data_IF_728892781200
#
_entry.id   IF_728892781200
#
_cell.length_a   1.000
_cell.length_b   1.000
_cell.length_c   1.000
_cell.angle_alpha   90.00
_cell.angle_beta   90.00
_cell.angle_gamma   90.00
#
_symmetry.space_group_name_H-M   'P 1'
#
loop_
_entity.id
_entity.type
_entity.pdbx_description
1 polymer ?
#
# COMPACT_ATOMS: atom_id res chain seq x y z
N UNK A 1 15.59 -18.32 41.96
CA UNK A 1 14.35 -17.50 41.31
C UNK A 1 14.44 -18.73 40.13
N UNK A 2 13.16 -19.57 39.76
CA UNK A 2 12.96 -20.45 38.74
C UNK A 2 13.07 -19.76 37.67
N UNK A 3 14.14 -19.19 36.43
CA UNK A 3 13.74 -19.00 35.30
C UNK A 3 13.00 -20.28 34.78
N UNK A 4 11.73 -19.89 34.51
CA UNK A 4 10.96 -20.96 33.18
C UNK A 4 11.83 -20.43 32.27
N UNK A 5 12.37 -21.43 31.35
CA UNK A 5 12.86 -20.94 29.87
C UNK A 5 11.73 -20.61 28.94
N UNK A 6 11.94 -19.42 28.92
CA UNK A 6 10.43 -18.66 27.48
C UNK A 6 10.76 -18.60 26.10
N UNK A 7 10.80 -19.56 25.40
CA UNK A 7 11.04 -19.38 23.78
C UNK A 7 10.70 -17.64 23.38
N UNK A 8 11.45 -16.50 23.75
CA UNK A 8 11.04 -15.17 23.03
C UNK A 8 11.20 -15.53 21.55
N UNK A 9 12.04 -16.39 20.99
CA UNK A 9 12.20 -16.06 19.11
C UNK A 9 10.66 -16.66 18.68
N UNK A 10 9.80 -17.35 19.83
CA UNK A 10 8.49 -17.57 19.02
C UNK A 10 7.44 -16.60 19.04
N UNK A 11 7.79 -15.72 20.05
CA UNK A 11 6.78 -14.39 19.59
C UNK A 11 7.32 -13.30 19.37
N UNK A 12 8.64 -13.03 19.01
CA UNK A 12 8.74 -12.28 17.60
C UNK A 12 8.42 -12.89 16.24
N UNK A 13 8.42 -14.60 16.00
CA UNK A 13 8.53 -14.67 14.75
C UNK A 13 6.39 -14.47 14.80
N UNK A 14 5.92 -14.41 15.92
CA UNK A 14 4.63 -14.09 15.77
C UNK A 14 3.99 -12.71 15.35
N UNK A 15 5.20 -11.45 15.75
CA UNK A 15 4.59 -9.98 15.60
C UNK A 15 4.49 -9.83 13.95
N UNK A 16 3.61 -9.03 13.96
CA UNK A 16 3.35 -8.17 12.34
C UNK A 16 4.35 -6.88 12.66
N UNK A 17 5.41 -7.00 13.26
CA UNK A 17 6.19 -6.00 13.05
C UNK A 17 7.56 -6.23 12.55
N UNK A 18 7.91 -5.89 11.06
CA UNK A 18 9.11 -6.79 11.13
C UNK A 18 10.39 -6.68 11.81
N UNK A 19 10.94 -7.87 12.12
CA UNK A 19 12.51 -7.48 12.74
C UNK A 19 13.67 -8.27 12.03
N UNK A 20 14.67 -7.79 11.82
CA UNK A 20 15.92 -8.05 11.36
C UNK A 20 17.18 -7.84 12.13
N UNK A 21 17.76 -9.22 12.74
CA UNK A 21 19.29 -8.90 13.02
C UNK A 21 20.40 -9.29 11.86
N UNK A 22 21.46 -8.18 11.82
CA UNK A 22 22.15 -8.28 10.91
C UNK A 22 23.74 -8.53 11.72
N UNK A 23 24.45 -8.97 11.67
CA UNK A 23 26.01 -9.07 12.12
C UNK A 23 26.97 -7.76 11.41
N UNK A 24 27.74 -7.58 11.98
CA UNK A 24 28.51 -6.00 11.89
C UNK A 24 28.97 -6.27 10.34
N UNK A 25 28.93 -7.43 9.47
CA UNK A 25 29.47 -7.85 8.10
C UNK A 25 28.21 -7.24 7.10
N UNK A 26 26.67 -6.98 7.69
CA UNK A 26 25.98 -6.75 6.83
C UNK A 26 25.35 -8.36 6.32
N UNK A 27 25.38 -9.75 7.11
CA UNK A 27 25.21 -10.55 6.76
C UNK A 27 23.59 -10.71 7.70
N UNK A 28 22.35 -10.94 7.47
CA UNK A 28 21.06 -11.27 8.27
C UNK A 28 21.47 -12.85 8.86
N UNK A 29 21.12 -12.44 10.09
CA UNK A 29 21.60 -13.55 11.16
C UNK A 29 20.20 -14.02 11.56
N UNK A 30 19.46 -13.44 11.56
CA UNK A 30 17.88 -13.35 12.06
C UNK A 30 16.46 -12.45 11.21
N UNK A 31 15.80 -13.03 10.67
CA UNK A 31 14.65 -12.12 10.25
C UNK A 31 13.38 -12.89 10.96
N UNK A 32 12.17 -12.15 11.05
CA UNK A 32 10.87 -12.76 11.72
C UNK A 32 10.39 -12.94 10.49
N UNK A 33 8.93 -13.47 10.36
CA UNK A 33 8.11 -13.76 9.27
C UNK A 33 7.76 -12.52 8.60
N UNK A 34 6.94 -11.24 9.38
CA UNK A 34 7.00 -10.03 8.77
C UNK A 34 7.93 -9.72 8.01
N UNK A 35 9.34 -9.64 8.31
CA UNK A 35 10.72 -9.12 7.79
C UNK A 35 10.71 -10.08 6.29
N UNK A 36 10.60 -11.52 6.25
CA UNK A 36 10.84 -12.36 5.08
C UNK A 36 10.23 -11.96 3.99
N UNK A 37 8.53 -11.33 4.37
CA UNK A 37 7.61 -10.46 3.26
C UNK A 37 8.50 -8.82 3.02
N UNK A 38 8.87 -8.67 3.92
CA UNK A 38 9.30 -7.17 3.70
C UNK A 38 10.63 -7.16 2.65
N UNK A 39 11.51 -8.10 2.81
CA UNK A 39 12.72 -8.72 2.19
C UNK A 39 12.50 -8.36 0.74
N UNK A 40 11.47 -9.08 0.19
CA UNK A 40 10.84 -9.02 -0.84
C UNK A 40 10.65 -7.38 -1.57
N UNK A 41 10.57 -6.20 -0.50
CA UNK A 41 10.26 -4.96 -1.20
C UNK A 41 11.53 -4.11 -1.32
N UNK A 42 12.79 -4.51 -0.31
CA UNK A 42 13.25 -3.36 -0.14
C UNK A 42 14.87 -4.31 0.01
N UNK A 43 15.88 -3.88 -0.12
CA UNK A 43 17.38 -4.66 0.02
C UNK A 43 17.67 -5.00 1.49
N UNK A 44 18.63 -5.80 1.49
CA UNK A 44 19.01 -6.27 2.68
C UNK A 44 20.17 -4.66 3.47
N UNK A 45 20.82 -4.10 2.33
CA UNK A 45 22.15 -3.08 2.20
C UNK A 45 21.21 -1.96 3.26
N UNK A 46 19.42 -1.70 2.46
CA UNK A 46 19.18 -0.32 2.52
C UNK A 46 18.46 -0.30 4.03
N UNK A 47 18.21 -1.48 4.28
CA UNK A 47 17.53 -1.97 5.86
C UNK A 47 18.82 -1.72 6.74
N UNK A 48 19.72 -2.27 6.63
CA UNK A 48 21.41 -2.39 7.19
C UNK A 48 21.57 -1.19 7.73
N UNK A 49 21.79 -0.28 6.83
CA UNK A 49 22.12 1.11 6.45
C UNK A 49 21.16 2.25 7.58
N UNK A 50 19.79 1.79 7.18
CA UNK A 50 18.86 2.80 8.00
C UNK A 50 19.29 1.97 9.64
N UNK A 51 19.18 0.48 9.87
CA UNK A 51 19.89 0.69 10.89
C UNK A 51 21.19 1.26 11.92
N UNK A 52 22.22 1.42 11.27
CA UNK A 52 23.68 1.71 11.39
C UNK A 52 23.08 3.56 11.35
N UNK A 53 22.54 4.15 10.87
CA UNK A 53 21.79 5.62 10.84
C UNK A 53 21.18 5.63 11.78
N UNK A 54 20.85 5.24 12.59
CA UNK A 54 19.54 5.57 13.33
C UNK A 54 20.11 4.78 14.98
N UNK A 55 20.96 4.18 14.94
CA UNK A 55 21.54 3.29 16.16
C UNK A 55 21.80 4.15 17.10
N UNK A 56 21.64 3.60 18.47
CA UNK A 56 22.35 4.61 19.52
C UNK A 56 23.19 5.32 19.81
N UNK A 57 23.91 6.17 20.45
CA UNK A 57 25.07 6.08 20.56
C UNK A 57 25.67 5.11 21.54
N UNK A 58 25.20 4.62 22.64
CA UNK A 58 25.69 3.27 23.70
C UNK A 58 24.56 2.59 23.40
N UNK A 59 25.19 0.84 23.70
CA UNK A 59 24.94 -0.26 24.00
C UNK A 59 23.18 -0.24 24.20
N UNK A 60 22.32 -0.24 23.58
CA UNK A 60 20.72 -0.27 23.90
C UNK A 60 20.16 -0.09 23.52
N UNK A 61 18.78 0.33 23.24
CA UNK A 61 18.04 0.63 21.76
C UNK A 61 17.75 2.31 22.04
N UNK A 62 17.11 2.36 20.92
CA UNK A 62 16.47 4.10 20.25
C UNK A 62 15.68 3.75 18.85
N UNK A 63 13.93 4.17 19.56
CA UNK A 63 12.90 4.36 18.67
C UNK A 63 13.00 5.91 17.78
N UNK A 64 13.34 5.85 16.82
CA UNK A 64 12.83 6.97 16.03
C UNK A 64 11.90 7.10 14.81
N UNK A 65 11.03 8.23 15.48
CA UNK A 65 9.38 8.41 14.60
C UNK A 65 10.40 8.98 13.01
N UNK A 66 9.43 8.11 12.06
CA UNK A 66 9.95 8.54 10.99
C UNK A 66 8.86 7.51 9.74
N UNK A 67 8.34 8.43 9.00
CA UNK A 67 7.82 7.69 7.50
C UNK A 67 8.66 7.23 6.55
N UNK A 68 8.38 5.84 6.68
CA UNK A 68 9.34 4.62 5.65
C UNK A 68 8.16 4.25 4.56
N UNK A 69 8.63 4.27 3.92
CA UNK A 69 7.74 3.22 3.00
C UNK A 69 8.57 2.17 1.72
N UNK A 70 7.82 0.93 2.18
CA UNK A 70 8.56 0.03 0.65
C UNK A 70 7.14 -0.96 0.24
N UNK A 71 6.96 -0.65 -0.69
CA UNK A 71 5.93 -1.14 -1.06
C UNK A 71 4.75 -0.75 -0.85
N UNK A 72 3.57 -1.91 -0.29
CA UNK A 72 2.94 -1.80 0.46
C UNK A 72 3.01 -1.34 1.91
N UNK A 73 4.24 -1.50 2.33
CA UNK A 73 4.62 -1.40 4.04
C UNK A 73 4.59 0.11 4.36
N UNK A 74 3.91 0.81 4.86
CA UNK A 74 4.05 2.16 5.73
C UNK A 74 4.48 1.73 6.64
N UNK A 75 6.03 2.61 7.70
CA UNK A 75 5.93 2.63 9.11
C UNK A 75 6.24 4.01 9.45
N UNK A 76 6.09 4.31 11.06
CA UNK A 76 5.44 5.42 11.50
C UNK A 76 6.78 5.60 12.43
N UNK A 77 7.70 4.90 12.57
CA UNK A 77 8.82 4.43 13.66
C UNK A 77 9.76 3.39 13.32
N UNK A 78 11.02 3.72 13.62
CA UNK A 78 11.96 1.93 13.95
C UNK A 78 12.35 2.16 15.50
N UNK A 79 12.83 1.04 15.67
CA UNK A 79 13.71 0.63 16.90
C UNK A 79 14.81 0.19 16.55
N UNK A 80 15.81 0.65 16.66
CA UNK A 80 17.12 -0.29 16.86
C UNK A 80 17.80 -0.72 18.18
N UNK A 81 18.62 -1.74 17.89
CA UNK A 81 19.11 -1.78 19.32
C UNK A 81 20.22 -3.10 19.10
N UNK A 82 20.98 -2.91 19.73
CA UNK A 82 22.38 -3.66 20.02
C UNK A 82 22.96 -3.96 20.95
N UNK A 83 23.51 -5.12 21.71
CA UNK A 83 23.72 -5.31 22.96
C UNK A 83 25.59 -5.60 22.79
N UNK A 84 26.16 -5.78 21.45
CA UNK A 84 27.81 -5.70 21.39
C UNK A 84 27.93 -5.19 19.89
N UNK A 85 28.92 -5.48 20.12
CA UNK A 85 29.75 -4.81 18.55
C UNK A 85 29.46 -5.80 17.01
N UNK A 86 29.03 -7.21 17.67
CA UNK A 86 28.88 -8.02 16.34
C UNK A 86 27.16 -8.10 15.93
N UNK A 87 26.10 -7.83 16.69
CA UNK A 87 24.70 -7.35 15.94
C UNK A 87 23.84 -6.46 16.05
N UNK A 88 23.16 -6.05 15.29
CA UNK A 88 22.24 -5.01 15.39
C UNK A 88 20.89 -5.25 15.12
N UNK A 89 19.85 -5.06 15.94
CA UNK A 89 18.42 -5.48 15.68
C UNK A 89 17.87 -4.33 14.87
N UNK A 90 17.12 -4.14 13.89
CA UNK A 90 16.00 -3.07 13.77
C UNK A 90 14.92 -3.82 13.48
N UNK A 91 13.53 -2.83 14.03
CA UNK A 91 12.19 -3.42 14.37
C UNK A 91 11.67 -2.14 13.22
N UNK A 92 10.80 -2.45 12.76
CA UNK A 92 9.90 -1.71 11.98
C UNK A 92 8.10 -1.63 12.63
N UNK A 93 7.68 -0.17 13.32
CA UNK A 93 6.69 -0.38 13.18
C UNK A 93 5.26 0.23 12.06
N UNK A 94 4.46 -0.81 12.02
CA UNK A 94 3.36 -0.33 10.79
C UNK A 94 2.42 0.95 11.31
N UNK A 95 2.26 1.62 10.46
CA UNK A 95 1.45 2.73 10.34
C UNK A 95 0.19 2.49 10.87
N UNK A 96 -0.67 2.53 11.84
CA UNK A 96 -1.99 2.83 12.19
C UNK A 96 -2.78 2.45 10.83
N UNK A 97 -3.11 1.53 10.40
CA UNK A 97 -4.25 1.88 9.04
C UNK A 97 -5.77 1.93 10.10
N UNK A 98 -5.86 2.94 9.88
CA UNK A 98 -7.90 3.26 10.52
C UNK A 98 -8.70 2.48 9.94
N UNK A 99 -9.04 1.17 10.37
CA UNK A 99 -10.20 0.61 10.28
C UNK A 99 -11.09 1.51 10.02
N UNK A 100 -11.74 1.68 9.09
CA UNK A 100 -13.12 1.75 8.87
C UNK A 100 -14.22 0.83 8.78
N UNK A 101 -14.96 0.55 10.49
CA UNK A 101 -15.76 -0.28 10.56
C UNK A 101 -16.97 0.27 10.31
N UNK A 102 -17.11 0.87 9.43
CA UNK A 102 -18.13 0.89 8.86
C UNK A 102 -19.04 -0.17 7.77
N UNK A 103 -19.89 -0.77 8.11
CA UNK A 103 -20.39 -2.06 7.52
C UNK A 103 -20.63 -1.26 5.85
N UNK A 104 -20.08 -1.76 4.82
CA UNK A 104 -20.40 -1.49 3.78
C UNK A 104 -22.01 -1.29 3.02
N UNK A 105 -22.37 0.51 2.52
CA UNK A 105 -23.79 0.26 2.74
C UNK A 105 -24.06 -0.55 1.17
N UNK A 106 -24.79 -1.75 1.56
CA UNK A 106 -24.88 -2.60 0.23
C UNK A 106 -26.20 -1.98 -0.48
N UNK A 107 -26.76 -1.57 0.13
CA UNK A 107 -28.16 -0.71 -0.58
C UNK A 107 -27.45 0.43 -1.49
N UNK A 108 -26.28 1.04 -1.58
CA UNK A 108 -25.72 1.98 -2.58
C UNK A 108 -24.97 1.72 -3.77
N UNK A 109 -24.66 -0.20 -3.19
CA UNK A 109 -24.08 -0.93 -4.74
C UNK A 109 -24.98 -1.37 -5.97
N UNK A 110 -24.88 -1.16 -7.00
CA UNK A 110 -25.55 -0.83 -8.24
C UNK A 110 -24.10 -1.71 -9.09
N UNK A 111 -24.92 -2.72 -9.85
CA UNK A 111 -24.46 -3.43 -11.19
C UNK A 111 -24.04 -2.35 -11.65
N UNK A 112 -22.78 -2.40 -12.21
CA UNK A 112 -21.64 -1.34 -12.75
C UNK A 112 -21.23 -2.29 -14.05
N UNK A 113 -20.97 -1.46 -15.15
CA UNK A 113 -19.65 -1.51 -16.36
C UNK A 113 -18.67 -0.47 -15.87
N UNK A 114 -17.60 -0.70 -16.01
CA UNK A 114 -16.50 -0.14 -15.35
C UNK A 114 -16.34 0.88 -16.83
N UNK A 115 -16.31 0.32 -17.49
CA UNK A 115 -15.92 1.19 -19.04
C UNK A 115 -17.09 2.36 -18.86
N UNK A 116 -18.18 2.28 -18.82
CA UNK A 116 -18.64 3.87 -18.53
C UNK A 116 -18.66 4.50 -17.79
N UNK A 117 -18.37 4.66 -16.63
CA UNK A 117 -17.54 5.39 -15.23
C UNK A 117 -16.13 5.67 -16.49
N UNK A 118 -15.06 4.99 -16.39
CA UNK A 118 -14.26 5.57 -16.95
C UNK A 118 -14.19 6.64 -18.30
N UNK A 119 -15.39 6.06 -19.57
CA UNK A 119 -15.65 6.52 -20.27
C UNK A 119 -15.82 8.11 -19.82
N UNK A 120 -17.06 8.42 -19.07
CA UNK A 120 -17.70 9.70 -18.77
C UNK A 120 -16.13 10.50 -18.05
N UNK A 121 -15.42 10.20 -16.96
CA UNK A 121 -14.57 10.58 -16.14
C UNK A 121 -13.03 11.16 -16.89
N UNK A 122 -13.17 10.90 -18.26
CA UNK A 122 -12.04 10.89 -18.93
C UNK A 122 -12.28 11.47 -19.95
N UNK A 123 -13.67 11.76 -20.61
CA UNK A 123 -14.86 13.15 -21.27
C UNK A 123 -14.43 13.94 -20.46
N UNK A 124 -14.63 13.79 -19.28
CA UNK A 124 -15.05 15.21 -18.40
C UNK A 124 -13.87 16.10 -18.15
N UNK A 125 -12.57 15.21 -17.96
CA UNK A 125 -11.12 15.62 -18.02
C UNK A 125 -10.85 16.25 -19.27
N UNK A 126 -10.76 15.75 -20.34
CA UNK A 126 -10.43 16.40 -21.84
C UNK A 126 -11.01 17.32 -21.92
N UNK A 127 -12.21 17.74 -21.40
CA UNK A 127 -13.06 18.86 -21.60
C UNK A 127 -12.05 20.40 -20.68
N UNK A 128 -11.45 19.81 -19.82
CA UNK A 128 -10.76 20.67 -18.98
C UNK A 128 -9.64 21.01 -18.52
N UNK A 129 -8.75 19.94 -19.43
CA UNK A 129 -7.02 19.81 -19.60
C UNK A 129 -6.41 19.29 -20.48
N UNK A 130 -5.93 20.03 -21.38
CA UNK A 130 -5.14 19.85 -22.50
C UNK A 130 -4.22 18.44 -22.64
N UNK A 131 -4.62 17.32 -22.57
CA UNK A 131 -3.81 16.72 -22.20
C UNK A 131 -4.01 15.12 -22.99
N UNK A 132 -2.70 14.34 -23.26
CA UNK A 132 -3.07 13.31 -24.14
C UNK A 132 -3.43 11.78 -23.32
N UNK A 133 -3.96 11.08 -23.53
CA UNK A 133 -4.62 10.01 -22.88
C UNK A 133 -4.65 8.82 -23.71
N UNK A 134 -3.88 8.04 -22.66
CA UNK A 134 -3.99 6.72 -23.35
C UNK A 134 -4.58 5.56 -22.53
N UNK A 135 -5.79 4.57 -23.40
CA UNK A 135 -6.19 3.89 -22.12
C UNK A 135 -6.06 2.43 -22.95
N UNK A 136 -5.79 1.39 -22.07
CA UNK A 136 -5.35 -0.05 -22.66
C UNK A 136 -6.29 -0.83 -21.52
N UNK A 137 -6.93 -1.40 -21.90
CA UNK A 137 -8.25 -2.33 -21.40
C UNK A 137 -7.69 -3.64 -21.41
N UNK A 138 -8.16 -4.31 -20.49
CA UNK A 138 -8.34 -5.97 -20.83
C UNK A 138 -9.59 -5.85 -21.62
N UNK A 139 -9.52 -6.97 -22.57
CA UNK A 139 -11.30 -7.61 -23.04
C UNK A 139 -12.06 -8.06 -21.98
N UNK A 140 -13.63 -7.73 -22.23
CA UNK A 140 -14.83 -8.44 -21.77
C UNK A 140 -14.29 -8.93 -20.05
N UNK A 141 -14.33 -7.38 -19.37
CA UNK A 141 -14.48 -6.64 -17.82
C UNK A 141 -15.61 -7.21 -17.36
N UNK A 142 -16.30 -8.11 -16.45
CA UNK A 142 -17.84 -8.62 -15.74
C UNK A 142 -17.84 -7.05 -15.17
N UNK A 143 -19.14 -6.59 -15.54
CA UNK A 143 -19.86 -5.91 -14.41
C UNK A 143 -19.90 -6.34 -12.95
N UNK A 144 -19.67 -5.47 -12.43
CA UNK A 144 -19.59 -5.57 -10.86
C UNK A 144 -20.22 -4.67 -10.11
N UNK A 145 -20.74 -4.74 -8.73
CA UNK A 145 -21.55 -4.38 -7.86
C UNK A 145 -20.40 -3.02 -7.11
N UNK A 146 -21.13 -1.45 -7.14
CA UNK A 146 -20.07 -1.07 -6.72
C UNK A 146 -20.88 0.58 -6.53
N UNK A 147 -20.37 1.76 -5.73
CA UNK A 147 -20.96 2.98 -5.36
C UNK A 147 -20.19 3.45 -6.37
N UNK A 148 -21.14 3.90 -7.90
CA UNK A 148 -20.66 4.46 -9.16
C UNK A 148 -19.77 5.91 -8.70
N UNK A 149 -20.92 6.83 -7.49
CA UNK A 149 -21.02 7.86 -7.29
C UNK A 149 -19.47 8.30 -6.83
N UNK A 150 -19.31 6.98 -5.77
CA UNK A 150 -17.59 7.54 -5.02
C UNK A 150 -16.93 7.01 -5.61
N UNK A 151 -16.71 6.03 -6.44
CA UNK A 151 -15.82 5.42 -7.69
C UNK A 151 -15.49 6.37 -8.42
N UNK A 152 -16.68 7.15 -8.67
CA UNK A 152 -16.28 8.54 -9.49
C UNK A 152 -15.75 9.28 -9.49
N UNK A 153 -15.64 9.77 -8.41
CA UNK A 153 -15.23 10.68 -7.73
C UNK A 153 -13.63 10.56 -6.97
N UNK A 154 -13.70 8.99 -6.83
CA UNK A 154 -11.91 8.15 -6.64
C UNK A 154 -11.17 8.40 -8.14
N UNK A 155 -11.87 8.06 -9.07
CA UNK A 155 -11.60 8.27 -10.10
C UNK A 155 -11.00 9.55 -10.63
N UNK A 156 -11.58 10.36 -10.52
CA UNK A 156 -11.74 12.07 -10.35
C UNK A 156 -10.65 12.64 -9.95
N UNK A 157 -10.38 12.34 -8.68
CA UNK A 157 -9.22 12.74 -8.00
C UNK A 157 -7.73 12.47 -8.07
N UNK A 158 -7.89 11.22 -8.88
CA UNK A 158 -6.49 10.44 -9.26
C UNK A 158 -6.09 10.97 -10.70
N UNK A 159 -7.60 11.30 -11.68
CA UNK A 159 -6.89 12.17 -12.31
C UNK A 159 -6.52 13.52 -12.93
N UNK A 160 -6.92 13.97 -11.52
CA UNK A 160 -6.70 15.32 -11.45
C UNK A 160 -5.29 15.32 -10.98
N UNK A 161 -4.55 14.60 -10.01
CA UNK A 161 -3.34 14.20 -9.60
C UNK A 161 -2.17 14.51 -10.58
N UNK A 162 -2.61 14.29 -11.90
CA UNK A 162 -2.06 14.02 -13.08
C UNK A 162 -2.39 15.69 -14.26
N UNK A 163 -3.10 16.75 -13.86
CA UNK A 163 -3.40 17.62 -14.82
C UNK A 163 -2.78 18.47 -15.39
N UNK A 164 -0.98 18.84 -14.67
CA UNK A 164 -0.16 19.45 -15.46
C UNK A 164 0.77 18.43 -16.05
N UNK A 165 0.27 17.48 -16.61
CA UNK A 165 1.27 16.44 -17.62
C UNK A 165 1.00 16.42 -19.02
N UNK A 166 1.84 16.25 -20.10
CA UNK A 166 1.21 15.85 -20.96
C UNK A 166 0.55 14.54 -21.57
N UNK A 167 0.80 13.56 -21.29
CA UNK A 167 0.26 12.17 -20.81
C UNK A 167 -0.01 11.94 -19.93
N UNK A 168 -1.19 10.81 -20.15
CA UNK A 168 -1.79 9.65 -18.96
C UNK A 168 -1.65 8.51 -19.28
N UNK A 169 -0.98 7.31 -19.19
CA UNK A 169 -1.36 5.89 -19.70
C UNK A 169 -2.12 5.66 -18.48
N UNK A 170 -3.45 5.07 -18.91
CA UNK A 170 -4.24 4.47 -18.05
C UNK A 170 -4.56 2.58 -18.21
N UNK A 171 -3.89 1.71 -17.40
CA UNK A 171 -4.36 0.59 -17.65
C UNK A 171 -5.24 -0.03 -17.13
N UNK A 172 -6.36 -0.65 -17.46
CA UNK A 172 -7.68 -0.71 -16.71
C UNK A 172 -7.38 -2.96 -17.28
N UNK A 173 -7.26 -3.73 -15.93
CA UNK A 173 -7.02 -5.14 -16.18
C UNK A 173 -7.56 -5.57 -14.74
N UNK A 174 -7.99 -6.85 -14.65
CA UNK A 174 -8.20 -7.97 -14.07
C UNK A 174 -6.72 -8.13 -13.18
N UNK A 175 -6.48 -8.18 -11.64
CA UNK A 175 -5.53 -8.57 -10.97
C UNK A 175 -5.29 -10.56 -11.13
N UNK A 176 -4.88 -11.24 -11.42
CA UNK A 176 -4.85 -12.55 -11.45
C UNK A 176 -4.23 -12.97 -9.98
N UNK A 177 -4.52 -13.74 -9.14
CA UNK A 177 -3.64 -14.82 -8.24
C UNK A 177 -3.86 -13.97 -6.87
N UNK A 178 -4.24 -12.55 -7.04
CA UNK A 178 -4.70 -11.94 -5.35
C UNK A 178 -6.33 -11.63 -5.47
N UNK A 179 -6.93 -11.34 -4.01
CA UNK A 179 -8.01 -10.90 -3.91
C UNK A 179 -8.21 -10.22 -2.43
N UNK A 180 -9.66 -9.02 -3.01
CA UNK A 180 -9.84 -8.50 -1.57
C UNK A 180 -10.68 -9.40 -0.74
N UNK A 181 -10.25 -9.34 0.31
CA UNK A 181 -11.71 -9.63 1.13
C UNK A 181 -12.52 -8.69 1.92
N UNK A 182 -13.13 -9.02 2.08
CA UNK A 182 -14.83 -8.00 2.43
C UNK A 182 -15.86 -9.18 3.51
N UNK A 183 -15.99 -8.83 4.48
CA UNK A 183 -17.05 -9.42 5.00
C UNK A 183 -16.73 -10.70 5.12
N UNK A 184 -15.52 -11.70 5.00
CA UNK A 184 -14.68 -12.64 5.28
C UNK A 184 -14.98 -13.46 3.79
N UNK A 185 -15.76 -12.77 2.56
CA UNK A 185 -15.38 -12.94 1.50
C UNK A 185 -14.57 -12.89 0.06
N UNK A 186 -13.99 -13.39 -0.79
CA UNK A 186 -13.07 -13.14 -1.41
C UNK A 186 -13.29 -12.36 -2.54
N UNK A 187 -13.01 -11.23 -2.96
CA UNK A 187 -13.41 -11.20 -4.63
C UNK A 187 -12.66 -10.25 -5.53
N UNK A 188 -12.13 -10.88 -6.61
CA UNK A 188 -11.31 -10.97 -7.86
C UNK A 188 -11.05 -9.38 -7.38
N UNK A 189 -10.30 -8.77 -7.70
CA UNK A 189 -9.79 -7.38 -8.03
C UNK A 189 -9.64 -6.92 -9.48
N UNK A 190 -10.04 -5.93 -9.53
CA UNK A 190 -10.10 -5.00 -10.73
C UNK A 190 -8.91 -4.13 -10.73
N UNK A 191 -8.00 -3.74 -11.38
CA UNK A 191 -7.09 -2.73 -11.15
C UNK A 191 -7.26 -1.55 -12.52
N UNK A 192 -7.41 -0.51 -11.83
CA UNK A 192 -7.20 0.81 -12.40
C UNK A 192 -5.84 1.26 -12.17
N UNK A 193 -5.22 2.31 -13.50
CA UNK A 193 -3.53 2.24 -12.98
C UNK A 193 -3.57 3.30 -13.81
N UNK A 194 -3.98 4.58 -12.81
CA UNK A 194 -3.01 5.85 -13.74
C UNK A 194 -1.44 6.33 -13.57
N UNK A 195 -1.02 6.09 -14.58
CA UNK A 195 0.95 6.89 -14.65
C UNK A 195 1.16 7.84 -15.89
N UNK A 196 2.23 8.58 -15.23
CA UNK A 196 2.85 9.87 -16.37
C UNK A 196 4.27 9.75 -15.93
N UNK A 197 4.51 11.07 -16.21
CA UNK A 197 5.82 11.59 -15.46
C UNK A 197 6.26 12.18 -13.68
N UNK A 198 4.94 13.05 -13.96
CA UNK A 198 5.00 13.35 -12.23
C UNK A 198 3.61 13.21 -12.02
N UNK A 199 2.91 12.98 -10.57
CA UNK A 199 2.06 13.25 -9.81
C UNK A 199 1.94 14.11 -8.65
N UNK A 200 1.23 15.06 -8.74
CA UNK A 200 0.86 16.10 -7.46
C UNK A 200 -0.12 15.31 -6.19
N UNK A 201 0.78 15.36 -5.78
CA UNK A 201 0.35 14.91 -3.72
C UNK A 201 -1.17 15.68 -3.58
N UNK A 202 -1.67 16.32 -3.91
CA UNK A 202 -2.27 17.55 -2.88
C UNK A 202 -3.86 16.74 -2.84
N UNK A 203 -3.65 15.72 -3.95
CA UNK A 203 -5.49 14.87 -3.72
C UNK A 203 -5.16 13.86 -2.83
N UNK A 204 -3.60 13.44 -2.10
CA UNK A 204 -3.87 11.98 -1.42
C UNK A 204 -4.74 11.76 -0.24
N UNK A 205 -4.85 13.11 0.30
CA UNK A 205 -5.77 12.66 1.79
C UNK A 205 -7.17 11.94 1.22
N UNK A 206 -7.34 12.82 0.32
CA UNK A 206 -8.98 12.61 -0.25
C UNK A 206 -9.32 11.37 -1.18
N UNK A 207 -7.92 10.67 -1.77
CA UNK A 207 -8.14 9.66 -2.64
C UNK A 207 -7.89 8.85 -1.42
N UNK A 208 -7.29 8.91 -0.53
CA UNK A 208 -7.09 7.89 0.55
C UNK A 208 -8.61 8.31 1.61
N UNK A 209 -9.38 8.87 1.89
CA UNK A 209 -10.48 8.84 2.28
C UNK A 209 -11.60 7.83 1.41
N UNK A 210 -11.50 8.59 0.22
CA UNK A 210 -12.45 7.75 -0.83
C UNK A 210 -12.25 6.55 -1.25
N UNK A 211 -11.30 5.57 -1.07
CA UNK A 211 -10.68 4.59 -0.99
C UNK A 211 -11.29 3.56 0.32
N UNK A 212 -10.63 4.15 1.25
CA UNK A 212 -11.45 3.96 2.42
C UNK A 212 -13.03 3.45 2.44
N UNK A 213 -13.70 4.71 2.48
CA UNK A 213 -15.07 4.71 2.35
C UNK A 213 -15.75 3.93 1.28
N UNK A 214 -14.96 3.03 0.31
CA UNK A 214 -15.19 2.30 -1.09
C UNK A 214 -14.64 0.79 -1.00
N UNK A 215 -13.93 0.79 0.33
CA UNK A 215 -13.08 -0.56 0.34
C UNK A 215 -12.18 -1.25 -0.60
N UNK A 216 -11.68 -0.14 -1.25
CA UNK A 216 -11.10 0.06 -2.51
C UNK A 216 -9.44 -0.25 -1.87
N UNK A 217 -8.47 -0.30 -2.55
CA UNK A 217 -7.03 -0.50 -2.26
C UNK A 217 -6.38 0.59 -3.07
N UNK A 218 -5.82 1.42 -2.10
CA UNK A 218 -4.86 2.43 -3.61
C UNK A 218 -3.28 2.73 -2.97
N UNK A 219 -2.76 2.61 -3.97
CA UNK A 219 -0.92 2.58 -4.06
C UNK A 219 -1.14 4.15 -4.84
N UNK A 220 -0.61 5.43 -4.00
CA UNK A 220 0.17 6.28 -4.59
C UNK A 220 1.80 6.58 -4.50
N UNK A 221 2.14 6.31 -6.01
CA UNK A 221 4.03 6.35 -5.82
C UNK A 221 3.24 8.01 -6.76
N UNK A 222 4.87 8.39 -6.86
CA UNK A 222 5.95 9.25 -7.57
C UNK A 222 5.27 9.57 -8.91
N UNK A 223 5.00 8.47 -9.74
CA UNK A 223 4.41 8.39 -11.04
C UNK A 223 2.95 7.54 -11.23
N UNK A 224 2.51 7.29 -10.40
CA UNK A 224 1.55 6.49 -10.71
C UNK A 224 0.88 6.10 -9.29
N UNK A 225 -0.88 6.09 -9.51
CA UNK A 225 -1.86 5.33 -8.82
C UNK A 225 -1.91 4.78 -9.75
N UNK A 226 -2.16 3.32 -8.11
CA UNK A 226 -3.18 2.11 -8.42
C UNK A 226 -4.38 2.44 -7.53
N UNK A 227 -5.74 1.53 -8.60
CA UNK A 227 -6.71 1.35 -7.51
C UNK A 227 -6.94 0.04 -7.96
N UNK A 228 -7.22 -0.71 -6.68
CA UNK A 228 -7.24 -2.08 -6.74
C UNK A 228 -9.11 -1.75 -6.22
N UNK A 229 -10.00 -2.23 -6.95
CA UNK A 229 -11.42 -2.69 -6.96
C UNK A 229 -11.54 -4.07 -6.60
N UNK A 230 -12.19 -4.47 -5.15
CA UNK A 230 -13.02 -5.59 -5.43
C UNK A 230 -14.05 -5.75 -6.37
N UNK A 231 -14.52 -6.75 -7.24
CA UNK A 231 -15.09 -7.20 -8.09
C UNK A 231 -16.21 -7.72 -6.75
N UNK A 232 -17.97 -7.34 -6.48
CA UNK A 232 -18.63 -7.93 -5.99
C UNK A 232 -19.53 -8.37 -6.87
N UNK A 233 -19.71 -9.59 -7.05
CA UNK A 233 -20.54 -9.81 -8.10
C UNK A 233 -21.97 -10.73 -7.37
N UNK A 234 -21.54 -10.99 -6.19
CA UNK A 234 -23.14 -11.22 -5.22
C UNK A 234 -24.09 -10.44 -4.97
#
# INVERSE_FOLDING_TARGET
MNSTSIDFEYFIDCDNSPFVIFSNAMKVSYLNRAAEILMGYVQNRELYTLAITHAPHDIGSKTTLLDLKYGSFIFHSITVAYQDEEYIAIRLYNKPIIKNDSIMAQEKLILTDINTIMEANLTLFKMYNSCDMHLLTDTDLPSFKVDQNQLSKLIRDSLDSFKNNNYIMIHLSIVIGESIRINDKRHQILQIRFQSDKRNEDYDQNIKTLSQNNYVVTMLEDKYIKINIPMITD
#
